data_IF_515390081808
#
_entry.id   IF_515390081808
#
_cell.length_a   1.000
_cell.length_b   1.000
_cell.length_c   1.000
_cell.angle_alpha   90.00
_cell.angle_beta   90.00
_cell.angle_gamma   90.00
#
_symmetry.space_group_name_H-M   'P 1'
#
loop_
_entity.id
_entity.type
_entity.pdbx_description
1 polymer ?
#
# COMPACT_ATOMS: atom_id res chain seq x y z
N UNK A 1 23.68 11.75 36.93
CA UNK A 1 22.33 11.95 37.63
C UNK A 1 21.48 13.23 36.89
N UNK A 2 20.03 12.56 36.53
CA UNK A 2 19.04 14.56 36.14
C UNK A 2 18.52 14.55 37.56
N UNK A 3 17.96 15.74 37.12
CA UNK A 3 16.94 16.61 38.07
C UNK A 3 15.77 15.76 38.83
N UNK A 4 15.30 14.43 38.24
CA UNK A 4 14.22 14.18 38.17
C UNK A 4 14.63 12.63 39.22
N UNK A 5 15.56 12.50 38.59
CA UNK A 5 16.34 11.27 39.56
C UNK A 5 16.38 11.55 40.94
N UNK A 6 17.00 12.56 40.71
CA UNK A 6 17.84 13.66 42.05
C UNK A 6 16.63 13.57 42.70
N UNK A 7 15.22 14.21 42.68
CA UNK A 7 14.05 14.48 43.23
C UNK A 7 13.91 13.30 43.54
N UNK A 8 13.77 11.85 42.80
CA UNK A 8 13.05 10.53 43.28
C UNK A 8 13.89 9.95 44.59
N UNK A 9 15.32 10.36 44.44
CA UNK A 9 16.65 10.59 45.71
C UNK A 9 15.89 11.53 46.95
N UNK A 10 15.02 11.99 46.90
CA UNK A 10 14.99 13.15 48.20
C UNK A 10 15.81 14.17 48.35
N UNK A 11 16.58 14.93 47.34
CA UNK A 11 17.40 15.84 46.76
C UNK A 11 16.23 17.26 46.48
N UNK A 12 16.49 18.05 47.22
CA UNK A 12 15.58 19.36 47.74
C UNK A 12 16.10 20.73 46.37
N UNK A 13 17.01 20.66 46.83
CA UNK A 13 17.67 22.09 46.52
C UNK A 13 19.02 21.72 45.64
N UNK A 14 19.20 23.12 44.44
CA UNK A 14 19.81 22.54 43.81
C UNK A 14 20.94 23.72 43.93
N UNK A 15 22.35 24.11 43.10
CA UNK A 15 23.40 25.11 43.42
C UNK A 15 23.92 24.39 42.09
N UNK A 16 24.45 26.09 41.81
CA UNK A 16 25.19 25.95 40.42
C UNK A 16 26.26 26.71 40.33
N UNK A 17 27.13 26.72 39.45
CA UNK A 17 28.52 27.41 39.49
C UNK A 17 28.85 27.98 38.09
N UNK A 18 28.97 29.08 38.66
CA UNK A 18 29.24 30.10 36.41
C UNK A 18 29.63 29.56 35.81
N UNK A 19 30.40 28.25 36.30
CA UNK A 19 31.12 28.04 34.95
C UNK A 19 30.42 26.62 34.26
N UNK A 20 28.94 26.07 35.07
CA UNK A 20 28.61 25.35 34.77
C UNK A 20 28.32 24.18 35.46
N UNK A 21 28.75 24.01 36.42
CA UNK A 21 28.69 22.77 37.25
C UNK A 21 27.46 22.93 38.44
N UNK A 22 26.87 21.81 38.59
CA UNK A 22 25.32 21.71 39.42
C UNK A 22 25.31 20.59 40.48
N UNK A 23 25.56 21.17 41.72
CA UNK A 23 24.98 19.80 42.73
C UNK A 23 23.65 19.92 42.79
N UNK A 24 23.28 18.88 43.84
CA UNK A 24 21.74 19.23 44.91
C UNK A 24 22.01 18.43 45.88
N UNK A 25 21.47 18.91 46.90
CA UNK A 25 21.12 18.88 48.15
C UNK A 25 20.29 18.24 49.14
N UNK A 26 20.00 17.37 50.02
CA UNK A 26 18.72 17.06 50.33
C UNK A 26 17.71 18.66 51.59
N UNK A 27 19.15 18.84 52.32
CA UNK A 27 18.24 19.69 53.27
C UNK A 27 19.23 21.08 52.61
N UNK A 28 18.81 22.49 53.03
CA UNK A 28 19.28 23.88 52.65
C UNK A 28 20.83 23.74 52.94
N UNK A 29 21.65 24.22 52.00
CA UNK A 29 23.18 24.14 51.97
C UNK A 29 23.67 24.94 52.88
N UNK A 30 24.43 24.85 53.79
CA UNK A 30 25.37 26.25 54.13
C UNK A 30 27.42 26.32 53.54
N UNK A 31 27.48 27.60 54.08
CA UNK A 31 28.67 28.05 53.16
C UNK A 31 30.02 27.90 54.15
N UNK A 32 30.83 26.44 54.20
CA UNK A 32 32.02 25.96 54.99
C UNK A 32 33.26 25.99 53.87
N UNK A 33 34.27 26.78 54.32
CA UNK A 33 35.28 26.77 53.66
C UNK A 33 35.33 27.13 52.07
N UNK A 34 34.70 28.41 51.88
CA UNK A 34 34.27 28.34 50.69
C UNK A 34 33.48 27.74 49.79
N UNK A 35 32.89 26.40 49.79
CA UNK A 35 31.73 25.38 49.25
C UNK A 35 30.48 25.47 49.98
N UNK A 36 29.42 25.48 49.36
CA UNK A 36 28.19 24.84 49.54
C UNK A 36 28.04 23.39 49.16
N UNK A 37 27.62 22.83 51.31
CA UNK A 37 27.62 21.75 52.22
C UNK A 37 26.52 21.52 52.73
N UNK A 38 25.89 20.26 52.12
CA UNK A 38 24.45 19.94 52.87
C UNK A 38 25.06 18.29 53.87
N UNK A 39 24.62 17.55 54.19
CA UNK A 39 24.35 16.27 54.67
C UNK A 39 23.86 15.04 53.50
N UNK A 40 24.76 14.43 52.89
CA UNK A 40 24.49 13.49 51.84
C UNK A 40 24.17 14.47 50.31
N UNK A 41 25.00 15.62 50.44
CA UNK A 41 24.92 16.66 48.67
C UNK A 41 25.60 15.80 47.48
N UNK A 42 25.30 15.49 46.43
CA UNK A 42 25.97 15.24 45.25
C UNK A 42 26.02 15.73 43.79
N UNK A 43 26.21 15.55 42.84
CA UNK A 43 26.59 16.28 41.42
C UNK A 43 25.59 15.56 40.83
N UNK A 44 25.16 16.60 39.75
CA UNK A 44 24.37 15.79 39.02
C UNK A 44 25.30 15.92 37.37
N UNK A 45 25.64 16.59 36.93
CA UNK A 45 26.84 17.04 35.62
C UNK A 45 28.36 16.90 36.16
N UNK A 46 28.92 15.97 36.38
CA UNK A 46 30.70 16.04 35.52
C UNK A 46 31.50 17.37 36.41
N UNK A 47 31.20 17.69 37.38
CA UNK A 47 32.09 18.97 37.30
C UNK A 47 32.33 19.13 38.99
N UNK A 48 33.44 19.94 39.75
CA UNK A 48 34.05 20.12 40.99
C UNK A 48 32.93 20.88 42.06
N UNK A 49 33.12 21.01 42.95
CA UNK A 49 32.82 21.83 44.15
C UNK A 49 32.32 22.99 43.91
N UNK A 50 31.05 23.26 44.01
CA UNK A 50 30.28 25.13 43.21
C UNK A 50 30.96 25.72 44.44
N UNK A 51 31.80 26.78 44.30
CA UNK A 51 32.87 27.36 45.41
C UNK A 51 31.87 28.66 45.16
N UNK A 52 31.13 29.36 44.22
CA UNK A 52 30.40 30.17 44.30
C UNK A 52 28.59 30.35 44.21
N UNK A 53 28.30 31.25 44.39
CA UNK A 53 26.46 30.93 44.75
C UNK A 53 26.04 32.20 43.56
N UNK A 54 25.45 31.33 42.38
CA UNK A 54 24.84 32.56 41.77
C UNK A 54 23.17 32.14 41.79
N UNK A 55 22.75 30.75 42.09
CA UNK A 55 21.02 30.72 42.57
C UNK A 55 21.26 29.11 43.74
N UNK A 56 20.72 29.49 44.59
CA UNK A 56 20.07 28.34 45.34
C UNK A 56 18.83 28.34 45.16
N UNK A 57 17.97 27.44 43.98
CA UNK A 57 16.78 27.06 43.84
C UNK A 57 16.44 25.71 44.17
N UNK A 58 15.00 25.50 44.42
CA UNK A 58 13.97 23.92 44.75
C UNK A 58 14.45 23.35 43.56
N UNK A 59 14.38 22.23 43.59
CA UNK A 59 14.79 21.67 42.34
C UNK A 59 13.87 21.18 41.88
N UNK A 60 11.98 21.88 41.61
CA UNK A 60 11.23 21.41 41.14
C UNK A 60 11.23 22.75 40.23
N UNK A 61 11.85 23.95 40.94
CA UNK A 61 12.42 25.30 39.73
C UNK A 61 12.99 25.03 38.95
N UNK A 62 14.06 24.46 38.89
CA UNK A 62 15.02 23.76 38.19
C UNK A 62 14.75 23.16 37.17
N UNK A 63 13.59 21.84 37.20
CA UNK A 63 13.16 21.32 36.36
C UNK A 63 12.14 22.06 34.98
N UNK A 64 11.25 23.32 35.82
CA UNK A 64 10.40 23.92 35.19
C UNK A 64 11.10 24.97 34.53
N UNK A 65 12.62 25.52 34.78
CA UNK A 65 12.93 26.09 34.22
C UNK A 65 13.48 25.68 32.71
N UNK A 66 14.52 24.05 32.53
CA UNK A 66 15.15 22.88 32.11
C UNK A 66 13.58 22.72 31.08
N UNK A 67 12.74 22.51 31.52
CA UNK A 67 11.26 22.16 30.62
C UNK A 67 11.60 23.42 29.86
N UNK A 68 10.70 24.73 30.24
CA UNK A 68 10.40 26.02 29.37
C UNK A 68 11.69 26.09 28.33
N UNK A 69 12.79 25.84 28.66
CA UNK A 69 14.10 25.67 27.44
C UNK A 69 13.48 25.15 26.60
N UNK A 70 13.70 23.42 26.79
CA UNK A 70 13.56 22.74 26.00
C UNK A 70 12.00 22.66 25.18
N UNK A 71 11.01 23.08 25.57
CA UNK A 71 9.86 23.58 24.91
C UNK A 71 10.33 24.68 23.87
N UNK A 72 11.09 25.93 24.80
CA UNK A 72 11.30 26.92 23.63
C UNK A 72 12.24 26.30 22.31
N UNK A 73 13.61 25.27 22.73
CA UNK A 73 14.29 24.66 21.58
C UNK A 73 12.80 24.29 20.43
N UNK A 74 12.42 23.41 20.94
CA UNK A 74 11.37 22.84 20.59
C UNK A 74 10.33 23.37 19.54
N UNK A 75 10.33 24.76 19.93
CA UNK A 75 9.20 25.77 19.45
C UNK A 75 10.02 26.25 17.97
N UNK A 76 11.22 26.70 18.63
CA UNK A 76 12.40 27.47 17.33
C UNK A 76 12.56 26.42 16.34
N UNK A 77 12.79 25.02 16.66
CA UNK A 77 12.95 23.81 15.85
C UNK A 77 11.59 24.07 14.56
N UNK A 78 10.59 24.01 15.37
CA UNK A 78 9.43 23.08 14.84
C UNK A 78 9.32 25.20 13.69
N UNK A 79 9.09 26.16 14.14
CA UNK A 79 9.31 27.46 13.63
C UNK A 79 10.66 27.38 12.24
N UNK A 80 11.54 26.69 12.38
CA UNK A 80 12.70 26.42 11.00
C UNK A 80 11.64 25.70 9.91
N UNK A 81 11.18 24.82 10.93
CA UNK A 81 11.05 23.70 9.71
C UNK A 81 9.73 24.17 9.01
N UNK A 82 8.55 25.18 9.35
CA UNK A 82 7.72 25.58 8.80
C UNK A 82 8.77 26.88 8.09
N UNK A 83 9.50 27.86 8.15
CA UNK A 83 9.86 28.46 7.79
C UNK A 83 10.59 28.00 6.16
N UNK A 84 11.31 27.03 6.36
CA UNK A 84 12.13 25.88 5.18
C UNK A 84 10.94 25.94 4.29
N UNK A 85 9.59 24.97 4.51
CA UNK A 85 8.42 24.75 3.79
C UNK A 85 8.06 25.66 3.51
N UNK A 86 7.98 27.10 3.93
CA UNK A 86 7.45 28.43 3.34
C UNK A 86 8.55 29.05 2.16
N UNK A 87 9.92 28.74 1.88
CA UNK A 87 10.75 29.07 1.13
C UNK A 87 10.60 27.63 0.14
N UNK A 88 10.70 26.14 0.56
CA UNK A 88 10.42 25.47 -0.75
C UNK A 88 9.28 25.75 -1.70
N UNK A 89 8.03 26.02 -1.19
CA UNK A 89 6.89 27.01 -2.05
C UNK A 89 7.33 27.74 -3.13
N UNK A 90 8.21 28.59 -3.06
CA UNK A 90 8.82 29.40 -3.88
C UNK A 90 8.80 28.57 -5.34
N UNK A 91 8.26 28.39 -6.07
CA UNK A 91 8.54 28.10 -8.08
C UNK A 91 10.19 28.24 -7.95
N UNK A 92 10.68 27.15 -8.42
CA UNK A 92 12.24 27.66 -8.25
C UNK A 92 12.26 27.39 -9.97
N UNK A 93 13.05 28.08 -10.92
CA UNK A 93 13.41 27.83 -12.40
C UNK A 93 14.38 26.79 -12.12
N UNK A 94 13.44 25.65 -13.23
CA UNK A 94 14.16 24.12 -13.26
C UNK A 94 14.35 23.91 -14.94
N UNK A 95 15.44 22.72 -14.91
CA UNK A 95 15.79 22.60 -16.28
C UNK A 95 14.88 20.79 -16.38
N UNK A 96 13.95 21.47 -17.59
CA UNK A 96 13.49 20.11 -18.14
C UNK A 96 14.10 19.22 -18.44
N UNK A 97 13.30 18.03 -18.21
CA UNK A 97 14.42 16.34 -17.95
C UNK A 97 14.59 16.22 -19.36
N UNK A 98 13.63 16.71 -20.63
CA UNK A 98 13.46 16.49 -22.16
C UNK A 98 14.21 17.09 -23.31
N UNK A 99 13.58 18.71 -22.99
CA UNK A 99 14.12 19.41 -23.41
C UNK A 99 15.58 20.35 -23.37
N UNK A 100 15.86 20.03 -21.95
CA UNK A 100 16.58 20.77 -21.46
C UNK A 100 16.48 22.09 -21.52
N UNK A 101 15.48 23.05 -21.60
CA UNK A 101 15.46 24.40 -21.44
C UNK A 101 15.19 24.71 -19.97
N UNK A 102 14.83 25.57 -19.23
CA UNK A 102 14.59 26.23 -18.54
C UNK A 102 13.51 26.92 -18.15
N UNK A 103 12.55 26.58 -16.80
CA UNK A 103 11.50 26.37 -17.23
C UNK A 103 11.40 27.21 -15.44
N UNK A 104 9.89 27.68 -15.72
CA UNK A 104 9.38 28.28 -14.20
C UNK A 104 8.25 26.91 -13.63
N UNK A 105 8.99 26.50 -12.51
CA UNK A 105 8.11 25.08 -11.75
C UNK A 105 6.95 25.86 -11.11
N UNK A 106 5.82 25.29 -10.92
CA UNK A 106 4.53 25.70 -10.01
C UNK A 106 5.02 25.35 -8.88
N UNK A 107 5.39 23.94 -8.48
CA UNK A 107 5.98 23.13 -7.25
C UNK A 107 7.35 22.37 -7.85
N UNK A 108 7.76 22.21 -6.39
CA UNK A 108 9.02 21.25 -6.85
C UNK A 108 9.20 19.75 -7.19
N UNK A 109 7.78 19.11 -7.49
CA UNK A 109 7.86 18.25 -8.06
C UNK A 109 7.75 18.06 -9.61
N UNK A 110 7.31 19.43 -10.27
CA UNK A 110 7.62 19.28 -11.59
C UNK A 110 9.05 19.21 -11.94
N UNK A 111 9.48 17.94 -13.27
CA UNK A 111 10.35 17.99 -13.71
C UNK A 111 9.91 18.01 -15.30
N UNK A 112 9.45 18.73 -15.96
CA UNK A 112 8.87 18.86 -17.26
C UNK A 112 8.29 20.26 -17.72
N UNK A 113 8.56 21.14 -18.61
CA UNK A 113 8.42 22.53 -19.16
C UNK A 113 6.63 22.22 -19.54
N UNK A 114 6.16 21.50 -19.93
CA UNK A 114 5.33 21.15 -20.60
C UNK A 114 4.62 19.26 -20.96
N UNK A 115 3.34 19.09 -20.87
CA UNK A 115 2.84 17.68 -21.65
C UNK A 115 3.40 16.75 -22.22
N UNK A 116 3.93 17.86 -23.59
CA UNK A 116 4.84 17.23 -24.36
C UNK A 116 5.75 16.38 -24.20
N UNK A 117 6.60 17.66 -23.45
CA UNK A 117 8.29 16.75 -22.58
C UNK A 117 8.15 16.12 -21.77
N UNK A 118 6.59 15.73 -20.76
CA UNK A 118 6.59 15.15 -20.08
C UNK A 118 6.28 13.44 -20.81
N UNK A 119 5.61 13.36 -21.48
CA UNK A 119 4.85 12.59 -22.16
C UNK A 119 6.11 11.50 -23.31
N UNK A 120 7.07 12.73 -23.90
CA UNK A 120 8.38 11.95 -24.48
C UNK A 120 9.07 11.33 -23.79
N UNK A 121 9.72 12.30 -22.27
CA UNK A 121 10.37 11.85 -21.17
C UNK A 121 9.89 10.66 -20.61
N UNK A 122 8.33 10.42 -20.11
CA UNK A 122 8.04 9.27 -19.68
C UNK A 122 8.38 8.17 -20.99
N UNK A 123 7.90 7.68 -22.49
CA UNK A 123 8.60 7.35 -23.49
C UNK A 123 9.56 6.60 -23.62
N UNK A 124 10.79 7.72 -23.33
CA UNK A 124 12.08 7.44 -23.18
C UNK A 124 12.69 6.42 -21.97
N UNK A 125 12.02 6.69 -20.91
CA UNK A 125 12.46 6.15 -19.66
C UNK A 125 11.71 4.64 -19.81
N UNK A 126 10.38 4.80 -20.60
CA UNK A 126 9.86 3.48 -21.12
C UNK A 126 10.78 2.41 -21.72
N UNK A 127 11.21 3.09 -22.81
CA UNK A 127 11.93 2.29 -23.92
C UNK A 127 13.45 2.04 -23.02
N UNK A 128 14.03 2.47 -22.26
CA UNK A 128 15.16 2.18 -21.58
C UNK A 128 14.78 1.05 -20.39
N UNK A 129 13.78 0.81 -19.62
CA UNK A 129 13.35 -0.04 -19.06
C UNK A 129 13.11 -1.60 -20.19
N UNK A 130 12.18 -1.05 -21.19
CA UNK A 130 11.99 -2.60 -21.50
C UNK A 130 13.58 -2.76 -22.47
N UNK A 131 14.31 -2.01 -22.83
CA UNK A 131 15.62 -2.38 -22.93
C UNK A 131 16.04 -3.27 -21.92
N UNK A 132 16.32 -2.52 -20.90
CA UNK A 132 16.60 -3.24 -20.07
C UNK A 132 16.30 -4.57 -19.18
N UNK A 133 14.84 -5.12 -19.47
CA UNK A 133 14.27 -6.19 -19.57
C UNK A 133 14.28 -6.87 -20.28
N UNK A 134 15.05 -6.97 -21.84
CA UNK A 134 15.25 -7.69 -22.87
C UNK A 134 16.45 -8.54 -22.52
N UNK A 135 17.46 -7.67 -21.73
CA UNK A 135 18.37 -8.52 -21.36
C UNK A 135 18.37 -9.21 -19.67
N UNK A 136 16.76 -9.09 -19.27
CA UNK A 136 17.07 -9.96 -18.11
C UNK A 136 15.46 -11.09 -18.15
N UNK A 137 15.30 -11.14 -19.52
CA UNK A 137 13.91 -12.36 -19.50
C UNK A 137 14.96 -13.86 -19.68
N UNK A 138 14.30 -14.43 -18.97
CA UNK A 138 14.29 -15.73 -18.91
C UNK A 138 14.81 -16.58 -20.12
N UNK A 139 15.42 -17.27 -20.78
CA UNK A 139 15.90 -17.63 -22.06
C UNK A 139 15.42 -18.95 -22.76
N UNK A 140 13.94 -18.54 -22.05
CA UNK A 140 12.89 -19.65 -22.37
C UNK A 140 11.78 -19.11 -23.13
N UNK A 141 11.61 -17.37 -23.14
CA UNK A 141 11.11 -17.16 -23.22
C UNK A 141 11.13 -16.28 -25.15
N UNK A 142 11.13 -17.25 -25.93
CA UNK A 142 12.10 -17.38 -27.25
C UNK A 142 12.09 -18.87 -27.68
N UNK A 143 11.95 -20.03 -26.84
CA UNK A 143 12.30 -21.01 -27.43
C UNK A 143 11.13 -21.59 -28.25
N UNK A 144 11.07 -22.38 -29.60
CA UNK A 144 10.67 -22.68 -30.21
C UNK A 144 9.99 -24.18 -29.56
N UNK A 145 8.37 -23.81 -29.36
CA UNK A 145 7.56 -24.82 -28.70
C UNK A 145 6.33 -25.32 -29.84
N UNK A 146 6.00 -26.57 -29.28
CA UNK A 146 5.25 -27.40 -30.13
C UNK A 146 3.70 -26.58 -30.06
N UNK A 147 2.99 -26.53 -30.83
CA UNK A 147 1.36 -26.10 -31.13
C UNK A 147 0.79 -27.48 -30.24
N UNK A 148 0.15 -27.18 -29.28
CA UNK A 148 -0.45 -28.73 -28.85
C UNK A 148 -2.22 -28.87 -29.71
N UNK A 149 -2.18 -28.38 -31.09
CA UNK A 149 -3.11 -28.71 -32.14
C UNK A 149 -2.78 -29.16 -33.59
N UNK A 150 -2.12 -28.13 -34.14
CA UNK A 150 -0.99 -28.69 -35.28
C UNK A 150 0.01 -29.35 -35.23
N UNK A 151 0.70 -29.58 -33.94
CA UNK A 151 1.92 -30.04 -33.91
C UNK A 151 2.98 -29.26 -34.59
N UNK A 152 3.20 -27.69 -34.87
CA UNK A 152 4.06 -27.02 -35.48
C UNK A 152 4.61 -26.26 -34.73
N UNK A 153 6.11 -26.21 -34.51
CA UNK A 153 6.97 -25.52 -33.97
C UNK A 153 6.55 -24.18 -33.77
N UNK A 154 6.76 -23.26 -33.22
CA UNK A 154 6.42 -21.52 -33.19
C UNK A 154 7.32 -21.01 -31.69
N UNK A 155 7.37 -19.81 -31.97
CA UNK A 155 7.97 -18.97 -30.81
C UNK A 155 6.60 -18.46 -29.85
N UNK A 156 7.01 -18.48 -28.67
CA UNK A 156 5.92 -18.19 -27.84
C UNK A 156 6.36 -16.94 -27.48
N UNK A 157 5.63 -15.47 -27.39
CA UNK A 157 6.16 -14.33 -26.76
C UNK A 157 5.76 -14.26 -25.24
N UNK A 158 4.93 -14.99 -24.79
CA UNK A 158 4.91 -15.52 -23.17
C UNK A 158 4.58 -16.87 -22.95
N UNK A 159 5.50 -17.18 -21.69
CA UNK A 159 5.59 -18.62 -21.33
C UNK A 159 4.04 -19.69 -21.09
N UNK A 160 2.83 -18.72 -20.99
CA UNK A 160 1.51 -19.71 -21.44
C UNK A 160 0.90 -20.12 -22.59
N UNK A 161 1.74 -19.45 -23.96
CA UNK A 161 1.08 -19.28 -24.83
C UNK A 161 1.23 -20.81 -25.81
N UNK A 162 0.02 -21.57 -25.47
CA UNK A 162 0.12 -22.74 -25.87
C UNK A 162 0.04 -23.53 -27.79
N UNK A 163 -0.22 -22.15 -28.21
CA UNK A 163 -1.26 -22.60 -29.58
C UNK A 163 0.16 -21.47 -30.91
N UNK A 164 -0.02 -21.69 -31.58
CA UNK A 164 0.64 -20.81 -32.41
C UNK A 164 -0.17 -20.14 -33.09
N UNK A 165 -1.40 -19.64 -33.41
CA UNK A 165 -2.43 -19.29 -33.93
C UNK A 165 -3.83 -19.05 -33.37
N UNK A 166 -4.39 -18.18 -33.51
CA UNK A 166 -5.88 -17.72 -32.86
C UNK A 166 -6.78 -19.13 -33.58
N UNK A 167 -6.56 -19.29 -34.63
CA UNK A 167 -7.33 -20.58 -35.08
C UNK A 167 -6.97 -21.52 -34.74
N UNK A 168 -5.77 -22.10 -34.04
CA UNK A 168 -5.32 -23.08 -33.46
C UNK A 168 -5.94 -23.39 -31.90
N UNK A 169 -5.44 -22.32 -31.68
CA UNK A 169 -6.86 -21.96 -30.17
C UNK A 169 -8.24 -21.78 -30.49
N UNK A 170 -8.77 -22.21 -30.99
CA UNK A 170 -10.47 -21.83 -31.65
C UNK A 170 -10.75 -23.34 -31.75
N UNK A 171 -9.60 -23.52 -32.38
CA UNK A 171 -9.61 -25.37 -33.00
C UNK A 171 -10.03 -26.32 -31.82
N UNK A 172 -9.14 -26.11 -30.52
CA UNK A 172 -8.80 -26.74 -29.47
C UNK A 172 -9.79 -26.28 -28.63
N UNK A 173 -10.30 -25.49 -28.36
CA UNK A 173 -11.97 -25.22 -27.63
C UNK A 173 -13.04 -25.76 -28.22
N UNK A 174 -12.87 -25.73 -29.61
CA UNK A 174 -14.21 -26.75 -29.83
C UNK A 174 -14.35 -28.12 -29.63
N UNK A 175 -13.11 -28.20 -30.15
CA UNK A 175 -12.69 -29.94 -29.55
C UNK A 175 -13.24 -30.15 -28.47
N UNK A 176 -13.06 -29.35 -27.62
CA UNK A 176 -13.09 -29.76 -25.69
C UNK A 176 -15.02 -29.69 -25.96
N UNK A 177 -15.53 -28.42 -26.63
CA UNK A 177 -16.90 -28.62 -26.18
C UNK A 177 -17.62 -29.47 -26.06
N UNK A 178 -18.39 -29.89 -25.24
CA UNK A 178 -19.71 -31.19 -25.26
C UNK A 178 -20.30 -30.78 -26.51
N UNK A 179 -20.96 -31.59 -27.21
CA UNK A 179 -22.19 -31.70 -27.81
C UNK A 179 -22.65 -32.08 -27.32
N UNK A 180 -24.27 -31.85 -27.62
CA UNK A 180 -25.55 -31.68 -26.68
C UNK A 180 -26.24 -32.38 -28.06
N UNK A 181 -27.22 -33.46 -27.77
CA UNK A 181 -28.42 -34.10 -28.38
C UNK A 181 -29.77 -33.20 -28.06
N UNK A 182 -30.30 -32.74 -28.51
CA UNK A 182 -31.36 -31.80 -28.16
C UNK A 182 -32.69 -32.16 -29.52
N UNK A 183 -33.94 -32.05 -28.64
CA UNK A 183 -34.91 -31.85 -29.64
C UNK A 183 -35.53 -30.93 -29.51
N UNK A 184 -35.63 -29.97 -30.36
CA UNK A 184 -36.69 -28.59 -30.82
C UNK A 184 -37.78 -28.31 -30.35
N UNK A 185 -37.87 -27.53 -29.34
CA UNK A 185 -39.55 -27.81 -28.76
C UNK A 185 -40.44 -27.11 -29.78
N UNK A 186 -40.38 -26.46 -30.47
CA UNK A 186 -41.01 -25.89 -31.40
C UNK A 186 -41.43 -26.92 -32.59
N UNK A 187 -40.59 -27.38 -33.44
CA UNK A 187 -40.78 -28.34 -34.90
C UNK A 187 -40.53 -29.92 -33.96
N UNK A 188 -40.13 -30.06 -32.77
CA UNK A 188 -39.97 -31.86 -32.68
C UNK A 188 -38.63 -32.42 -33.35
N UNK A 189 -37.53 -31.65 -34.14
CA UNK A 189 -36.58 -31.98 -35.04
C UNK A 189 -35.44 -32.11 -33.99
N UNK A 190 -34.49 -33.28 -33.65
CA UNK A 190 -33.73 -33.60 -33.29
C UNK A 190 -32.15 -32.62 -33.81
N UNK A 191 -31.10 -31.96 -33.05
CA UNK A 191 -30.62 -31.20 -33.48
C UNK A 191 -29.39 -31.01 -32.65
N UNK A 192 -27.92 -30.72 -32.57
CA UNK A 192 -27.17 -30.94 -32.24
C UNK A 192 -26.55 -29.47 -31.39
N UNK A 193 -25.78 -29.46 -30.63
CA UNK A 193 -25.30 -27.96 -30.53
C UNK A 193 -24.40 -27.83 -29.61
N UNK A 194 -23.85 -26.62 -29.49
CA UNK A 194 -22.00 -27.05 -28.54
C UNK A 194 -22.83 -26.05 -27.22
N UNK A 195 -24.20 -25.33 -26.98
CA UNK A 195 -24.75 -24.60 -26.35
C UNK A 195 -25.69 -25.52 -24.92
N UNK A 196 -25.49 -25.70 -23.86
CA UNK A 196 -26.10 -26.76 -23.33
C UNK A 196 -27.17 -25.50 -23.02
N UNK A 197 -27.87 -24.11 -23.17
CA UNK A 197 -29.12 -23.51 -23.04
C UNK A 197 -29.77 -23.21 -24.23
N UNK A 198 -29.24 -23.85 -25.53
CA UNK A 198 -29.94 -23.86 -26.77
C UNK A 198 -31.51 -24.75 -26.62
N UNK A 199 -32.15 -24.16 -27.05
CA UNK A 199 -33.41 -24.97 -26.89
C UNK A 199 -34.34 -25.26 -28.34
N UNK A 200 -33.21 -24.53 -29.19
CA UNK A 200 -34.39 -24.48 -30.87
C UNK A 200 -33.29 -25.08 -31.88
N UNK A 201 -33.56 -25.59 -33.23
CA UNK A 201 -32.86 -26.14 -34.12
C UNK A 201 -32.35 -24.58 -34.96
N UNK A 202 -32.96 -24.30 -35.03
CA UNK A 202 -33.16 -23.18 -35.70
C UNK A 202 -33.53 -21.61 -35.51
N UNK A 203 -32.95 -20.53 -36.01
CA UNK A 203 -33.30 -18.67 -35.72
C UNK A 203 -35.09 -19.09 -35.91
N UNK A 204 -35.88 -19.58 -37.22
CA UNK A 204 -36.90 -19.71 -37.05
C UNK A 204 -37.29 -20.36 -36.19
N UNK A 205 -37.21 -21.40 -35.69
CA UNK A 205 -38.07 -22.28 -34.27
C UNK A 205 -37.55 -21.73 -33.57
N UNK A 206 -36.64 -20.78 -32.99
CA UNK A 206 -36.53 -19.40 -32.23
C UNK A 206 -37.26 -18.65 -32.27
N UNK A 207 -37.37 -17.84 -33.23
CA UNK A 207 -38.67 -16.78 -33.42
C UNK A 207 -39.90 -17.28 -32.87
N UNK A 208 -40.15 -18.56 -33.88
CA UNK A 208 -41.97 -19.04 -33.94
C UNK A 208 -42.19 -19.36 -32.41
N UNK A 209 -40.90 -19.36 -31.20
CA UNK A 209 -41.13 -19.99 -29.80
C UNK A 209 -41.49 -18.47 -29.49
N UNK A 210 -40.94 -17.64 -29.91
CA UNK A 210 -40.59 -16.12 -29.18
C UNK A 210 -41.46 -15.07 -30.34
N UNK A 211 -42.76 -14.99 -30.44
CA UNK A 211 -43.07 -14.16 -31.64
C UNK A 211 -43.26 -13.06 -31.23
N UNK A 212 -43.06 -12.67 -30.19
CA UNK A 212 -42.84 -11.43 -28.84
C UNK A 212 -41.36 -10.85 -29.46
N UNK A 213 -41.11 -10.36 -30.71
CA UNK A 213 -39.68 -10.02 -30.52
C UNK A 213 -40.63 -8.36 -30.19
N UNK A 214 -40.79 -8.36 -28.62
CA UNK A 214 -41.42 -6.85 -28.17
C UNK A 214 -41.19 -5.86 -28.64
N UNK A 215 -42.38 -5.22 -29.20
CA UNK A 215 -41.69 -3.75 -29.80
C UNK A 215 -40.86 -2.89 -29.05
N UNK A 216 -39.76 -2.83 -29.05
CA UNK A 216 -38.51 -2.16 -28.59
C UNK A 216 -38.76 -1.04 -28.51
N UNK A 217 -39.23 -1.03 -26.89
CA UNK A 217 -39.98 0.62 -26.14
C UNK A 217 -39.03 1.63 -26.50
N UNK A 218 -39.61 2.66 -27.05
CA UNK A 218 -39.14 3.80 -27.16
C UNK A 218 -38.85 4.23 -25.71
N UNK A 219 -37.15 5.02 -25.89
CA UNK A 219 -36.94 5.55 -24.72
C UNK A 219 -36.84 7.36 -25.00
N UNK A 220 -36.32 8.09 -24.01
CA UNK A 220 -35.60 9.07 -24.49
C UNK A 220 -33.90 9.05 -23.38
N UNK A 221 -33.30 9.38 -24.58
CA UNK A 221 -32.29 9.86 -24.28
C UNK A 221 -31.83 10.43 -23.07
N UNK A 222 -31.03 9.90 -22.16
CA UNK A 222 -30.70 10.44 -21.04
C UNK A 222 -29.49 11.96 -21.39
N UNK A 223 -28.85 12.10 -22.25
CA UNK A 223 -28.28 13.44 -22.87
C UNK A 223 -28.72 13.98 -23.60
N UNK A 224 -29.60 13.81 -24.28
CA UNK A 224 -29.57 14.98 -25.43
C UNK A 224 -31.37 15.14 -25.63
N UNK A 225 -32.51 13.95 -24.93
CA UNK A 225 -33.94 14.08 -24.37
C UNK A 225 -34.61 13.49 -25.99
N UNK A 226 -33.72 13.10 -27.00
CA UNK A 226 -33.89 12.66 -28.19
C UNK A 226 -35.01 11.35 -27.69
N UNK A 227 -35.92 10.86 -28.36
CA UNK A 227 -36.58 9.44 -28.66
C UNK A 227 -36.14 8.37 -29.42
N UNK A 228 -36.10 7.26 -29.21
CA UNK A 228 -35.13 6.19 -29.78
C UNK A 228 -35.41 4.81 -29.48
N UNK A 229 -35.17 4.02 -30.22
CA UNK A 229 -36.08 2.51 -30.25
C UNK A 229 -34.88 1.92 -29.53
N UNK A 230 -34.90 1.77 -28.33
CA UNK A 230 -33.90 1.32 -26.96
C UNK A 230 -33.98 -0.18 -27.11
N UNK A 231 -32.62 -0.97 -27.34
CA UNK A 231 -32.69 -2.44 -27.13
C UNK A 231 -32.42 -2.86 -25.81
N UNK A 232 -32.61 -3.98 -25.57
CA UNK A 232 -32.30 -4.12 -24.19
C UNK A 232 -31.19 -3.83 -23.28
N UNK A 233 -31.92 -2.70 -22.10
CA UNK A 233 -30.52 -2.21 -21.46
C UNK A 233 -30.11 -0.95 -21.78
N UNK A 234 -30.34 -0.65 -23.08
CA UNK A 234 -29.56 0.66 -23.96
C UNK A 234 -30.16 2.03 -23.21
N UNK A 235 -29.29 2.79 -22.74
CA UNK A 235 -29.50 4.57 -22.25
C UNK A 235 -29.77 5.85 -22.86
N UNK A 236 -28.75 5.41 -24.29
CA UNK A 236 -28.36 6.56 -24.73
C UNK A 236 -28.95 6.35 -26.49
N UNK A 237 -29.23 7.25 -27.13
CA UNK A 237 -29.79 6.64 -28.52
C UNK A 237 -28.17 6.34 -29.83
N UNK A 238 -27.38 6.96 -29.18
CA UNK A 238 -25.95 6.75 -29.95
C UNK A 238 -24.38 6.83 -29.21
N UNK A 239 -23.89 6.27 -29.63
CA UNK A 239 -22.68 6.00 -29.03
C UNK A 239 -21.67 6.93 -28.60
N UNK A 240 -22.01 8.11 -28.99
CA UNK A 240 -21.75 9.40 -29.08
C UNK A 240 -22.51 10.16 -27.45
N UNK A 241 -23.41 10.28 -27.98
CA UNK A 241 -24.40 10.24 -26.26
C UNK A 241 -23.47 9.64 -25.01
N UNK A 242 -23.67 8.62 -25.00
CA UNK A 242 -23.23 7.19 -24.44
C UNK A 242 -21.71 7.46 -23.81
N UNK A 243 -20.88 7.97 -24.47
CA UNK A 243 -19.58 8.54 -24.89
C UNK A 243 -19.89 9.57 -23.42
N UNK A 244 -20.18 10.77 -24.17
CA UNK A 244 -20.68 11.95 -23.32
C UNK A 244 -20.53 12.14 -22.13
N UNK A 245 -21.90 11.30 -21.89
CA UNK A 245 -22.50 10.59 -20.47
C UNK A 245 -21.50 10.30 -19.47
N UNK A 246 -20.80 9.28 -19.88
CA UNK A 246 -19.67 8.27 -18.94
C UNK A 246 -18.54 9.37 -19.21
N UNK A 247 -18.34 10.42 -19.54
CA UNK A 247 -17.05 11.70 -19.61
C UNK A 247 -17.31 12.45 -18.43
N UNK A 248 -18.98 13.03 -18.54
CA UNK A 248 -19.61 13.48 -17.51
C UNK A 248 -19.73 12.90 -15.82
N UNK A 249 -19.91 11.20 -16.23
CA UNK A 249 -19.97 10.62 -14.52
C UNK A 249 -18.23 10.72 -14.47
N UNK A 250 -17.85 10.05 -15.27
CA UNK A 250 -16.30 9.88 -14.63
C UNK A 250 -15.72 11.38 -14.06
N UNK A 251 -16.43 12.62 -14.68
CA UNK A 251 -15.69 14.03 -14.16
C UNK A 251 -16.06 13.90 -12.81
N UNK A 252 -17.16 13.71 -12.61
CA UNK A 252 -18.43 13.38 -11.68
C UNK A 252 -17.99 13.15 -10.33
N UNK A 253 -17.19 11.56 -10.84
CA UNK A 253 -16.29 10.99 -9.34
C UNK A 253 -15.41 11.42 -9.29
N UNK A 254 -14.33 11.74 -10.25
CA UNK A 254 -13.41 12.54 -9.79
C UNK A 254 -13.59 14.02 -8.78
N UNK A 255 -14.07 14.24 -8.68
CA UNK A 255 -14.84 15.69 -8.30
C UNK A 255 -14.93 15.03 -6.88
N UNK A 256 -16.08 13.98 -6.48
CA UNK A 256 -16.63 13.60 -5.52
C UNK A 256 -15.12 12.52 -4.63
N UNK A 257 -14.37 12.01 -5.43
CA UNK A 257 -12.45 11.70 -4.89
C UNK A 257 -12.12 12.81 -4.59
N UNK A 258 -11.74 14.02 -5.05
CA UNK A 258 -11.37 15.18 -4.80
C UNK A 258 -11.65 15.47 -3.33
N UNK A 259 -12.60 15.41 -2.97
CA UNK A 259 -13.29 16.09 -1.72
C UNK A 259 -12.12 14.95 -0.64
N UNK A 260 -12.04 16.26 -0.07
CA UNK A 260 -11.31 15.34 1.20
C UNK A 260 -12.00 14.18 1.93
N UNK A 261 -11.03 13.15 1.87
CA UNK A 261 -11.97 11.68 2.61
C UNK A 261 -12.39 12.55 3.80
N UNK A 262 -13.56 12.30 4.49
CA UNK A 262 -14.13 12.71 5.66
C UNK A 262 -12.92 12.28 6.76
N UNK A 263 -12.49 13.08 7.75
CA UNK A 263 -11.43 12.65 8.72
C UNK A 263 -12.05 10.78 9.08
N UNK A 264 -11.08 10.19 8.65
CA UNK A 264 -11.39 9.32 9.13
C UNK A 264 -11.53 8.94 11.26
N UNK A 265 -12.68 8.87 11.49
CA UNK A 265 -12.77 9.02 13.02
C UNK A 265 -11.82 7.66 13.32
N UNK A 266 -10.61 8.71 13.92
CA UNK A 266 -9.12 7.75 14.37
C UNK A 266 -9.35 6.22 14.63
N UNK A 267 -8.95 5.88 13.51
CA UNK A 267 -8.73 4.54 13.48
C UNK A 267 -8.32 3.57 14.53
N UNK A 268 -9.64 3.14 14.99
CA UNK A 268 -9.11 2.34 16.28
C UNK A 268 -8.55 1.53 15.71
N UNK A 269 -7.36 1.58 15.84
CA UNK A 269 -5.81 0.61 16.00
C UNK A 269 -6.48 -0.53 16.87
N UNK A 270 -6.92 -1.78 15.62
CA UNK A 270 -7.12 -2.93 16.81
C UNK A 270 -5.94 -2.74 18.25
N UNK A 271 -6.11 -3.45 19.14
CA UNK A 271 -5.18 -3.37 20.48
C UNK A 271 -3.98 -4.24 19.79
N UNK A 272 -2.83 -4.02 20.15
CA UNK A 272 -1.76 -4.91 19.67
C UNK A 272 -1.70 -6.50 20.47
N UNK A 273 -2.24 -7.33 19.27
CA UNK A 273 -2.66 -8.88 19.72
C UNK A 273 -0.77 -9.02 19.70
N UNK A 274 -1.12 -9.87 21.35
CA UNK A 274 0.22 -10.82 21.56
C UNK A 274 -0.01 -11.91 21.79
N UNK A 275 0.88 -12.79 21.43
CA UNK A 275 0.71 -14.22 21.09
C UNK A 275 2.13 -14.71 21.20
N UNK A 276 1.72 -16.38 22.08
CA UNK A 276 2.76 -17.06 22.73
C UNK A 276 3.41 -17.65 21.36
N UNK A 277 4.75 -17.36 20.92
CA UNK A 277 5.74 -18.64 19.59
C UNK A 277 5.04 -20.15 20.07
N UNK A 278 5.01 -20.51 18.97
CA UNK A 278 4.29 -22.19 19.30
C UNK A 278 5.92 -23.26 19.31
N UNK A 279 7.01 -22.54 19.25
CA UNK A 279 8.03 -22.82 19.04
C UNK A 279 9.17 -22.40 20.42
N UNK A 280 9.50 -21.04 20.70
CA UNK A 280 10.51 -20.82 20.90
C UNK A 280 9.46 -20.31 22.45
N UNK A 281 8.53 -20.65 22.58
CA UNK A 281 7.28 -20.00 23.88
C UNK A 281 7.17 -18.50 24.16
N UNK A 282 7.71 -17.58 23.49
CA UNK A 282 8.17 -15.87 23.68
C UNK A 282 7.33 -15.47 23.38
N UNK A 283 6.22 -14.66 24.30
CA UNK A 283 5.46 -13.63 23.71
C UNK A 283 5.96 -12.76 23.00
N UNK A 284 5.01 -12.50 21.60
CA UNK A 284 5.25 -11.33 20.91
C UNK A 284 4.23 -10.64 20.00
N UNK A 285 4.59 -9.33 19.54
CA UNK A 285 3.45 -8.57 18.83
C UNK A 285 2.87 -9.69 17.50
N UNK A 286 1.91 -9.82 17.43
CA UNK A 286 1.47 -10.16 16.01
C UNK A 286 0.72 -9.45 15.35
N UNK A 287 1.17 -9.80 13.93
CA UNK A 287 0.74 -8.21 13.26
C UNK A 287 -0.35 -8.82 12.29
N UNK A 288 -1.53 -10.49 12.77
CA UNK A 288 -2.34 -10.62 12.77
C UNK A 288 -2.66 -11.71 13.64
N UNK A 289 -3.79 -12.23 13.79
CA UNK A 289 -4.35 -13.59 14.48
C UNK A 289 -4.41 -14.93 14.38
N UNK A 290 -3.84 -14.62 13.20
CA UNK A 290 -2.52 -16.03 12.15
C UNK A 290 -1.87 -15.96 12.63
N UNK A 291 -1.06 -15.22 12.88
CA UNK A 291 0.60 -15.41 13.05
C UNK A 291 0.94 -16.08 14.97
N UNK A 292 1.50 -17.40 13.86
CA UNK A 292 1.61 -18.14 15.43
C UNK A 292 3.09 -17.90 15.34
N UNK A 293 4.17 -17.29 14.58
CA UNK A 293 5.59 -17.28 15.07
C UNK A 293 6.19 -16.27 15.23
N UNK A 294 6.68 -16.14 15.87
CA UNK A 294 7.53 -14.73 16.20
C UNK A 294 8.21 -14.49 14.90
N UNK A 295 9.07 -15.27 13.85
CA UNK A 295 9.50 -15.08 13.31
C UNK A 295 9.69 -16.24 12.35
N UNK A 296 10.43 -16.04 10.82
CA UNK A 296 10.33 -17.01 9.72
C UNK A 296 11.13 -18.04 10.53
N UNK A 297 12.26 -17.96 11.37
CA UNK A 297 12.87 -18.73 11.80
C UNK A 297 12.33 -20.06 12.60
N UNK A 298 11.94 -19.60 13.03
CA UNK A 298 10.82 -20.77 14.55
C UNK A 298 9.84 -21.25 13.41
N UNK A 299 9.18 -20.55 12.48
CA UNK A 299 8.20 -21.62 11.73
C UNK A 299 8.35 -22.30 10.53
N UNK A 300 9.83 -22.29 10.47
CA UNK A 300 10.67 -23.55 9.83
C UNK A 300 11.52 -24.52 10.73
N UNK A 301 11.86 -23.89 11.72
CA UNK A 301 12.51 -24.99 12.77
C UNK A 301 11.30 -25.69 13.81
N UNK A 302 10.06 -25.07 13.43
CA UNK A 302 8.72 -25.74 13.77
C UNK A 302 8.56 -27.06 12.60
N UNK A 303 8.46 -26.63 11.54
CA UNK A 303 8.44 -27.33 10.09
C UNK A 303 9.31 -28.34 9.95
N UNK A 304 10.63 -28.46 10.48
CA UNK A 304 11.21 -29.42 10.38
C UNK A 304 11.34 -30.23 11.43
N UNK A 305 10.95 -29.88 12.64
CA UNK A 305 10.66 -31.23 14.01
C UNK A 305 9.25 -31.92 13.52
N UNK A 306 8.21 -30.87 13.13
CA UNK A 306 6.42 -31.57 12.67
C UNK A 306 6.92 -32.98 11.65
N UNK A 307 7.93 -32.56 10.16
CA UNK A 307 7.81 -33.56 9.38
C UNK A 307 8.75 -35.03 10.14
N UNK A 308 9.44 -34.42 11.02
CA UNK A 308 10.47 -35.60 11.73
C UNK A 308 9.51 -36.38 12.50
N UNK A 309 8.77 -35.84 13.56
CA UNK A 309 7.78 -36.46 14.08
C UNK A 309 6.66 -37.25 13.31
N UNK A 310 6.36 -37.12 11.60
CA UNK A 310 5.63 -37.89 10.91
C UNK A 310 6.11 -39.21 10.37
N UNK A 311 7.20 -39.05 10.27
CA UNK A 311 8.27 -40.07 9.84
C UNK A 311 8.11 -41.32 11.10
N UNK A 312 7.91 -40.56 12.19
CA UNK A 312 7.90 -41.41 13.04
C UNK A 312 6.47 -42.41 13.44
N UNK A 313 5.96 -41.63 13.33
CA UNK A 313 4.41 -42.22 13.49
C UNK A 313 3.99 -42.57 12.14
N UNK A 314 4.35 -42.63 10.73
CA UNK A 314 4.05 -43.81 9.54
C UNK A 314 4.19 -45.53 9.80
N UNK A 315 4.69 -45.19 10.59
CA UNK A 315 5.48 -46.80 11.16
C UNK A 315 4.66 -47.64 12.26
N UNK A 316 3.84 -46.75 12.89
CA UNK A 316 3.42 -47.14 14.19
C UNK A 316 1.88 -47.51 13.99
N UNK A 317 1.52 -47.39 12.41
CA UNK A 317 0.51 -47.93 12.24
C UNK A 317 -0.04 -49.42 10.72
N UNK A 318 0.99 -50.32 11.06
CA UNK A 318 1.40 -51.48 10.19
C UNK A 318 2.12 -52.30 11.38
N UNK A 319 1.48 -52.99 12.04
CA UNK A 319 0.95 -54.23 13.07
C UNK A 319 0.08 -54.19 13.68
N UNK A 320 -1.57 -54.47 12.65
CA UNK A 320 -2.45 -55.41 13.48
C UNK A 320 -3.17 -55.26 12.05
N UNK A 321 -3.26 -57.06 11.69
CA UNK A 321 -3.46 -57.67 10.86
C UNK A 321 -2.62 -58.92 10.66
#
# INVERSE_FOLDING_TARGET
>A
MNYEEAKAQGFKYVTRNQLGGECVHKTKPERKGGYWESPGWRYIQGGTACPEKNVIMAINAAINIQNRQQEALKLAAQARKRAKKETRKRTGRRVCKTCKREFDAEHGSISYCSDLCMMIGKRRNNAKWKAKQRDEVPPELGALVTCKQCGQKFHRSRHYIAYCSNACREAARVAKRPMHSKTCAVCGTEFTTTDGRRQYCSEKCQSAANPQQKELPTRICKECGKEFKATQGRKYCSAACSYEANRRNSRERKKQHKKPKPAVPEAKTDPPIFTKCKECHRVFRAVNRQQVYCSIKCSEEWRKRAASDDESNQWKGVFYR
#
